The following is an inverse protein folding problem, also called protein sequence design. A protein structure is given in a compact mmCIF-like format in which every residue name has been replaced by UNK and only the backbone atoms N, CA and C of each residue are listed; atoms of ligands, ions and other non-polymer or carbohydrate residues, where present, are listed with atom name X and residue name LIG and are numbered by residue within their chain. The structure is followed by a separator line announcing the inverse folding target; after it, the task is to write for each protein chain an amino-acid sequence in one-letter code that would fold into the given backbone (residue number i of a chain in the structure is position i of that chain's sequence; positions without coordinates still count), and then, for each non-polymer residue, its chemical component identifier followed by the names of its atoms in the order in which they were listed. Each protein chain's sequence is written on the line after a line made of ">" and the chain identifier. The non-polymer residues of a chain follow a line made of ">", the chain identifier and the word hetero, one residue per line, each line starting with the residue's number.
data_IF_447053086581
#
_entry.id   IF_447053086581
#
_cell.length_a   1.000
_cell.length_b   1.000
_cell.length_c   1.000
_cell.angle_alpha   90.00
_cell.angle_beta   90.00
_cell.angle_gamma   90.00
#
_symmetry.space_group_name_H-M   'P 1'
#
loop_
_entity.id
_entity.type
_entity.pdbx_description
1 polymer ?
#
# COMPACT_ATOMS: atom_id res chain seq x y z
N UNK A 1 9.19 30.76 -0.18
CA UNK A 1 8.55 29.36 0.43
C UNK A 1 7.69 28.74 0.13
N UNK A 2 7.50 27.51 -0.41
CA UNK A 2 6.18 27.55 -0.72
C UNK A 2 5.14 26.89 0.41
N UNK A 3 4.16 26.90 0.50
CA UNK A 3 3.35 26.83 1.69
C UNK A 3 2.80 25.29 1.85
N UNK A 4 2.82 24.39 3.34
CA UNK A 4 2.78 23.15 2.70
C UNK A 4 0.73 23.13 3.04
N UNK A 5 0.53 22.16 2.01
CA UNK A 5 -1.18 21.99 2.22
C UNK A 5 -1.91 22.00 3.72
N UNK A 6 -2.83 22.32 3.87
CA UNK A 6 -3.94 22.23 4.83
C UNK A 6 -4.13 20.78 4.91
N UNK A 7 -4.15 20.26 6.27
CA UNK A 7 -4.34 18.71 6.77
C UNK A 7 -6.03 19.07 6.52
N UNK A 8 -6.71 18.19 5.88
CA UNK A 8 -8.78 18.28 5.72
C UNK A 8 -8.92 17.02 6.15
N UNK A 9 -9.19 16.72 7.72
CA UNK A 9 -9.05 15.34 8.11
C UNK A 9 -8.70 15.59 9.36
N UNK A 10 -8.71 14.23 10.66
CA UNK A 10 -8.21 14.22 11.89
C UNK A 10 -6.97 12.96 11.57
N UNK A 11 -5.78 12.69 12.28
CA UNK A 11 -5.08 11.98 12.81
C UNK A 11 -5.66 10.62 13.23
N UNK A 12 -5.58 9.21 12.44
CA UNK A 12 -6.21 7.73 13.57
C UNK A 12 -5.40 7.28 14.19
N UNK A 13 -4.25 7.86 14.42
CA UNK A 13 -3.07 6.89 14.97
C UNK A 13 -2.49 6.21 14.20
N UNK A 14 -2.18 5.12 14.15
CA UNK A 14 -0.72 4.25 13.81
C UNK A 14 -1.85 2.88 12.52
N UNK A 15 -1.15 2.78 11.34
CA UNK A 15 -1.41 1.58 10.35
C UNK A 15 -0.39 0.79 10.56
N UNK A 16 -0.63 -0.22 11.13
CA UNK A 16 0.74 -2.10 11.23
C UNK A 16 0.12 -2.81 10.21
N UNK A 17 1.03 -3.33 9.71
CA UNK A 17 0.44 -4.29 8.78
C UNK A 17 1.68 -5.92 9.50
N UNK A 18 1.17 -6.53 9.49
CA UNK A 18 1.76 -7.65 9.69
C UNK A 18 1.31 -9.42 9.39
N UNK A 19 2.19 -10.43 9.46
CA UNK A 19 1.65 -11.52 8.73
C UNK A 19 0.49 -12.29 9.33
N UNK A 20 -0.17 -11.39 10.24
CA UNK A 20 -1.38 -11.98 10.76
C UNK A 20 -2.30 -11.40 10.65
N UNK A 21 -2.56 -10.05 11.07
CA UNK A 21 -3.26 -9.11 11.04
C UNK A 21 -3.02 -7.28 10.65
N UNK A 22 -4.12 -6.53 10.43
CA UNK A 22 -3.70 -5.42 10.16
C UNK A 22 -4.13 -4.69 11.44
N UNK A 23 -3.74 -3.50 11.78
CA UNK A 23 -4.28 -2.48 13.27
C UNK A 23 -4.31 -1.47 12.78
N UNK A 24 -5.24 -0.62 12.57
CA UNK A 24 -5.84 1.24 12.80
C UNK A 24 -5.84 1.25 13.60
N UNK A 25 -5.15 1.84 14.36
CA UNK A 25 -5.82 3.01 15.73
C UNK A 25 -5.82 1.64 17.15
N UNK A 26 -7.21 1.75 17.46
CA UNK A 26 -7.34 0.55 18.31
C UNK A 26 -7.99 -0.49 17.76
N UNK A 27 -8.57 -0.32 16.52
CA UNK A 27 -8.96 -1.62 15.72
C UNK A 27 -8.19 -2.20 15.30
N UNK A 28 -8.48 -4.01 15.51
CA UNK A 28 -8.21 -4.80 14.92
C UNK A 28 -8.43 -5.78 13.70
N UNK A 29 -7.85 -6.35 13.25
CA UNK A 29 -8.23 -6.83 12.09
C UNK A 29 -7.81 -8.11 11.86
N UNK A 30 -8.10 -9.70 11.69
CA UNK A 30 -7.41 -10.47 11.42
C UNK A 30 -7.27 -11.30 9.45
N UNK A 31 -5.76 -11.42 9.41
CA UNK A 31 -6.12 -11.83 7.51
C UNK A 31 -7.23 -12.65 7.63
N UNK A 32 -7.53 -13.30 8.48
CA UNK A 32 -8.35 -14.38 8.32
C UNK A 32 -9.95 -14.16 7.98
N UNK A 33 -10.03 -13.05 7.98
CA UNK A 33 -11.38 -12.25 7.97
C UNK A 33 -11.32 -11.37 6.54
N UNK A 34 -10.05 -11.24 6.24
CA UNK A 34 -9.72 -10.10 5.60
C UNK A 34 -10.05 -11.07 4.13
N UNK A 35 -10.85 -10.85 3.39
CA UNK A 35 -10.70 -10.72 1.73
C UNK A 35 -9.77 -10.02 1.03
N UNK A 36 -9.37 -9.14 1.11
CA UNK A 36 -8.73 -8.42 0.25
C UNK A 36 -7.78 -7.08 0.61
N UNK A 37 -6.91 -6.36 0.26
CA UNK A 37 -6.05 -5.51 0.77
C UNK A 37 -5.68 -4.64 -1.01
N UNK A 38 -6.09 -3.97 -0.72
CA UNK A 38 -5.57 -2.74 -1.48
C UNK A 38 -4.89 -1.27 -1.42
N UNK A 39 -4.04 -0.88 -2.21
CA UNK A 39 -3.22 -0.13 -1.72
C UNK A 39 -3.36 1.11 -2.73
N UNK A 40 -3.41 2.25 -2.80
CA UNK A 40 -3.59 3.75 -3.43
C UNK A 40 -2.64 5.14 -3.38
N UNK A 41 -1.16 4.94 -3.63
CA UNK A 41 -0.62 5.44 -3.78
C UNK A 41 -0.25 6.93 -4.80
N UNK A 42 -1.03 8.04 -4.16
CA UNK A 42 -0.82 9.49 -4.79
C UNK A 42 -0.24 10.23 -3.85
N UNK A 43 0.96 10.07 -2.72
CA UNK A 43 0.98 11.27 -2.57
C UNK A 43 2.32 11.05 -1.99
N UNK A 44 3.44 12.08 -1.43
CA UNK A 44 4.56 11.96 -0.53
C UNK A 44 5.11 13.21 0.25
N UNK A 45 5.19 13.13 0.88
CA UNK A 45 5.74 14.59 1.92
C UNK A 45 6.52 15.51 0.77
N UNK A 46 6.43 16.66 0.74
CA UNK A 46 6.91 17.41 0.04
C UNK A 46 6.98 17.13 -1.54
N UNK A 47 5.73 16.36 -2.17
CA UNK A 47 5.24 17.09 -3.74
C UNK A 47 4.42 18.16 -4.10
N UNK A 48 5.07 18.42 -5.39
CA UNK A 48 4.61 19.56 -5.39
C UNK A 48 3.49 19.37 -6.81
N UNK A 49 2.46 20.05 -5.99
CA UNK A 49 0.94 19.62 -6.55
C UNK A 49 0.86 21.09 -7.77
N UNK A 50 0.97 20.55 -9.20
CA UNK A 50 1.17 21.81 -10.03
C UNK A 50 -0.70 21.87 -10.23
N UNK A 51 -1.64 22.52 -9.84
CA UNK A 51 -2.92 22.68 -9.94
C UNK A 51 -2.98 23.29 -10.74
N UNK A 52 -3.49 23.47 -12.03
CA UNK A 52 -3.78 24.36 -13.63
C UNK A 52 -5.06 25.04 -12.43
N UNK A 53 -5.81 25.41 -11.66
CA UNK A 53 -6.33 26.36 -10.86
C UNK A 53 -5.85 27.20 -9.89
N UNK A 54 -4.84 26.84 -9.43
CA UNK A 54 -4.05 27.59 -8.31
C UNK A 54 -2.62 27.91 -8.67
N UNK A 55 -2.03 28.86 -9.04
CA UNK A 55 -1.04 29.40 -9.53
C UNK A 55 -0.02 29.14 -8.64
N UNK A 56 -0.06 28.87 -7.16
CA UNK A 56 0.87 28.70 -6.42
C UNK A 56 1.23 27.13 -6.09
N UNK A 57 2.44 26.83 -6.64
CA UNK A 57 2.32 25.28 -5.91
C UNK A 57 2.50 24.92 -4.50
N UNK A 58 1.48 24.31 -4.13
CA UNK A 58 1.07 23.67 -2.87
C UNK A 58 1.82 22.79 -2.78
N UNK A 59 2.73 22.32 -1.36
CA UNK A 59 3.65 21.47 -1.22
C UNK A 59 3.10 20.43 -0.27
N UNK A 60 2.87 19.09 -0.61
CA UNK A 60 2.30 18.37 0.11
C UNK A 60 2.24 17.60 1.47
N UNK A 61 1.46 17.18 2.02
CA UNK A 61 1.91 16.52 3.89
C UNK A 61 2.03 15.19 3.58
N UNK A 62 1.89 14.39 2.10
CA UNK A 62 2.29 13.17 1.86
C UNK A 62 0.79 11.85 2.38
N UNK A 63 0.04 12.56 3.02
CA UNK A 63 -1.21 12.06 4.02
C UNK A 63 -2.36 11.37 3.02
N UNK A 64 -2.30 11.57 1.76
CA UNK A 64 -3.34 10.93 0.38
C UNK A 64 -3.15 9.76 -0.05
N UNK A 65 -2.52 9.36 0.75
CA UNK A 65 -2.62 7.39 0.31
C UNK A 65 -3.67 6.38 1.20
N UNK A 66 -4.12 5.89 0.85
CA UNK A 66 -4.61 4.88 1.09
C UNK A 66 -4.57 3.08 0.67
N UNK A 67 -5.09 2.85 2.40
CA UNK A 67 -5.33 1.19 2.29
C UNK A 67 -6.97 0.83 2.62
N UNK A 68 -7.42 0.44 1.78
CA UNK A 68 -8.23 -0.45 1.63
C UNK A 68 -8.74 -1.92 2.03
N UNK A 69 -9.08 -1.91 3.19
CA UNK A 69 -9.49 -3.35 3.76
C UNK A 69 -10.49 -4.11 3.23
N UNK A 70 -11.21 -5.05 2.33
CA UNK A 70 -12.25 -5.57 1.98
C UNK A 70 -12.49 -6.78 3.01
N UNK A 71 -13.52 -6.94 3.36
CA UNK A 71 -13.77 -8.18 4.39
C UNK A 71 -14.19 -9.02 3.89
N UNK A 72 -14.25 -10.66 4.29
CA UNK A 72 -15.11 -11.65 3.81
C UNK A 72 -16.63 -11.60 3.68
N UNK A 73 -17.29 -10.64 4.87
CA UNK A 73 -18.23 -10.10 4.62
C UNK A 73 -19.43 -9.24 3.88
N UNK A 74 -18.22 -8.68 3.00
CA UNK A 74 -18.59 -8.09 1.99
C UNK A 74 -18.14 -5.96 2.43
N UNK A 75 -18.24 -5.99 3.60
CA UNK A 75 -17.82 -4.71 4.33
C UNK A 75 -16.31 -4.15 4.03
N UNK A 76 -16.12 -3.01 4.23
CA UNK A 76 -14.48 -2.34 3.59
C UNK A 76 -14.53 -1.30 4.87
N UNK A 77 -13.14 -1.03 4.72
CA UNK A 77 -12.55 0.12 5.48
C UNK A 77 -11.69 0.78 4.90
N UNK A 78 -11.17 1.89 4.97
CA UNK A 78 -10.22 2.74 4.18
C UNK A 78 -9.60 3.90 5.48
N UNK A 79 -8.14 3.23 5.20
CA UNK A 79 -7.45 3.72 6.00
C UNK A 79 -6.23 4.81 4.99
N UNK A 80 -6.10 6.13 5.75
CA UNK A 80 -5.25 7.13 4.73
C UNK A 80 -3.79 7.22 6.29
N UNK A 81 -2.90 7.18 5.00
CA UNK A 81 -1.53 6.57 5.55
C UNK A 81 -0.83 7.73 5.03
N UNK A 82 0.44 8.26 5.88
CA UNK A 82 1.64 9.40 5.12
C UNK A 82 2.73 8.17 4.70
N UNK A 83 3.09 9.30 3.47
CA UNK A 83 4.96 8.68 3.15
C UNK A 83 5.52 9.84 3.09
N UNK A 84 6.94 9.54 3.69
CA UNK A 84 7.66 10.18 3.43
C UNK A 84 8.37 10.77 2.02
N UNK A 85 8.64 9.64 1.61
CA UNK A 85 9.48 9.80 -0.11
C UNK A 85 8.38 8.71 -1.19
N UNK A 86 8.68 9.13 -2.46
CA UNK A 86 7.92 8.17 -3.51
C UNK A 86 7.69 6.77 -3.35
N UNK A 87 8.56 6.26 -3.06
CA UNK A 87 9.28 4.58 -3.24
C UNK A 87 8.99 4.22 -2.01
N UNK A 88 8.71 5.12 -0.88
CA UNK A 88 9.21 4.16 0.63
C UNK A 88 8.15 3.05 1.01
N UNK A 89 6.79 2.85 0.62
CA UNK A 89 5.81 1.92 0.42
C UNK A 89 6.80 0.81 -0.12
N UNK A 90 6.94 0.90 -1.12
CA UNK A 90 7.49 -0.32 -2.24
C UNK A 90 8.81 -0.56 -1.39
N UNK A 91 9.58 -0.08 -1.26
CA UNK A 91 10.88 -0.24 -0.17
C UNK A 91 10.23 -1.28 1.19
N UNK A 92 9.79 -0.64 1.30
CA UNK A 92 9.40 -0.91 3.08
C UNK A 92 8.64 -1.66 3.08
N UNK A 93 7.37 -2.32 2.05
CA UNK A 93 6.47 -2.85 2.52
C UNK A 93 7.05 -4.51 1.84
N UNK A 94 8.17 -4.48 0.41
CA UNK A 94 7.72 -5.35 -0.54
C UNK A 94 7.83 -6.85 0.41
N UNK A 95 8.30 -7.25 1.09
CA UNK A 95 8.20 -8.74 1.64
C UNK A 95 6.98 -9.36 2.26
N UNK A 96 6.43 -8.04 2.60
CA UNK A 96 5.00 -8.41 3.28
C UNK A 96 3.61 -7.99 2.42
N UNK A 97 4.41 -7.55 0.94
CA UNK A 97 3.17 -7.54 -0.13
C UNK A 97 3.29 -9.07 -1.16
N UNK A 98 4.21 -9.28 -0.71
CA UNK A 98 4.60 -10.44 -0.96
C UNK A 98 3.63 -11.61 -0.72
N UNK A 99 3.83 -11.35 0.90
CA UNK A 99 3.14 -12.61 1.65
C UNK A 99 2.26 -12.64 1.94
N UNK A 100 1.05 -10.99 1.65
CA UNK A 100 -0.10 -10.75 1.04
C UNK A 100 -0.45 -11.11 -0.17
N UNK A 101 0.19 -11.94 -0.85
CA UNK A 101 -0.15 -12.10 -2.34
C UNK A 101 -0.12 -14.10 -2.11
N UNK A 102 0.80 -14.20 -1.46
CA UNK A 102 0.77 -15.50 -0.91
C UNK A 102 -0.08 -15.96 -0.15
N UNK A 103 -0.89 -15.93 0.54
CA UNK A 103 -2.00 -15.90 1.19
C UNK A 103 -3.11 -15.03 0.55
N UNK A 104 -3.32 -14.89 -0.69
CA UNK A 104 -4.05 -14.52 -1.52
C UNK A 104 -5.20 -12.78 -1.30
N UNK A 105 -4.66 -12.21 -0.47
CA UNK A 105 -4.98 -10.79 0.21
C UNK A 105 -4.69 -9.98 -1.23
N UNK A 106 -3.72 -9.80 -2.19
CA UNK A 106 -3.28 -9.12 -3.47
C UNK A 106 -3.20 -9.93 -4.57
N UNK A 107 -4.15 -9.43 -5.54
CA UNK A 107 -4.08 -9.98 -6.83
C UNK A 107 -2.65 -9.87 -7.25
N UNK A 108 -1.53 -10.57 -8.47
CA UNK A 108 -0.38 -10.56 -8.66
C UNK A 108 -0.25 -9.24 -9.55
N UNK A 109 -1.18 -8.94 -10.09
CA UNK A 109 -1.28 -7.32 -10.73
C UNK A 109 -1.07 -6.32 -9.81
N UNK A 110 -2.28 -6.50 -8.85
CA UNK A 110 -1.78 -4.89 -7.74
C UNK A 110 -0.20 -5.31 -7.22
N UNK A 111 0.45 -6.56 -6.92
CA UNK A 111 1.50 -6.88 -6.45
C UNK A 111 2.43 -6.13 -6.94
N UNK A 112 2.81 -6.58 -8.26
CA UNK A 112 4.07 -5.39 -9.09
C UNK A 112 3.82 -4.08 -9.48
N UNK A 113 2.88 -3.83 -9.34
CA UNK A 113 2.32 -2.61 -9.05
C UNK A 113 3.07 -1.60 -7.82
N UNK A 114 2.87 -2.03 -6.81
CA UNK A 114 2.93 -1.78 -5.41
C UNK A 114 4.39 -1.95 -5.33
N UNK A 115 5.00 -2.82 -5.76
CA UNK A 115 6.32 -3.30 -5.78
C UNK A 115 7.22 -2.64 -6.77
N UNK A 116 7.02 -2.03 -7.69
CA UNK A 116 7.42 -1.33 -8.84
C UNK A 116 8.15 -1.19 -9.81
N UNK A 117 7.41 -2.56 -10.15
CA UNK A 117 8.06 -3.30 -11.36
C UNK A 117 6.61 -3.28 -12.31
N UNK A 118 5.70 -2.89 -12.55
CA UNK A 118 4.80 -3.50 -13.24
C UNK A 118 5.14 -2.23 -15.07
N UNK A 119 6.00 -1.96 -15.19
CA UNK A 119 6.48 -1.21 -16.88
C UNK A 119 7.73 -2.34 -16.86
N UNK A 120 8.02 -3.15 -16.54
CA UNK A 120 9.41 -4.38 -16.99
C UNK A 120 8.71 -5.50 -17.36
N UNK A 121 8.30 -5.96 -18.45
CA UNK A 121 8.12 -7.03 -18.65
C UNK A 121 9.26 -8.21 -18.42
N UNK A 122 10.46 -8.14 -18.58
CA UNK A 122 11.42 -9.07 -18.27
C UNK A 122 10.99 -9.36 -16.39
N UNK A 123 11.75 -8.20 -15.66
CA UNK A 123 11.60 -8.43 -14.41
C UNK A 123 10.13 -9.06 -13.93
N UNK A 124 9.29 -8.79 -14.09
CA UNK A 124 7.62 -9.07 -14.18
C UNK A 124 7.94 -10.82 -14.49
N UNK A 125 8.61 -11.57 -15.15
CA UNK A 125 8.51 -12.50 -15.93
C UNK A 125 9.80 -13.88 -14.71
N UNK A 126 10.97 -12.85 -14.13
CA UNK A 126 12.00 -13.20 -13.70
C UNK A 126 11.08 -13.03 -12.03
N UNK A 127 9.99 -12.49 -11.51
CA UNK A 127 9.43 -12.33 -10.17
C UNK A 127 8.39 -13.38 -10.30
N UNK A 128 7.58 -14.20 -11.28
CA UNK A 128 6.83 -14.53 -11.47
C UNK A 128 7.71 -16.53 -11.05
N UNK A 129 8.72 -16.74 -11.68
CA UNK A 129 9.57 -17.54 -11.36
C UNK A 129 10.15 -17.59 -9.62
N UNK A 130 10.27 -16.73 -9.41
CA UNK A 130 10.71 -16.64 -7.47
C UNK A 130 9.22 -16.39 -7.19
N UNK A 131 8.31 -16.07 -7.38
CA UNK A 131 7.01 -16.44 -6.32
C UNK A 131 6.28 -18.00 -6.68
N UNK A 132 6.51 -18.74 -7.61
CA UNK A 132 6.28 -20.38 -8.01
C UNK A 132 7.16 -20.93 -6.87
N UNK A 133 8.86 -20.73 -7.27
CA UNK A 133 9.40 -21.49 -6.52
C UNK A 133 9.66 -21.26 -4.50
N UNK A 134 8.89 -20.00 -4.32
CA UNK A 134 8.18 -19.82 -3.07
C UNK A 134 6.92 -20.43 -2.80
N UNK A 135 6.04 -20.27 -3.35
CA UNK A 135 4.84 -20.91 -3.08
C UNK A 135 5.30 -22.89 -3.08
N UNK A 136 6.02 -23.47 -3.60
CA UNK A 136 6.34 -24.40 -3.63
C UNK A 136 7.48 -24.82 -2.45
N UNK A 137 8.18 -23.84 -1.83
CA UNK A 137 8.78 -24.11 -0.92
C UNK A 137 8.11 -24.15 0.92
N UNK A 138 6.74 -23.37 0.26
CA UNK A 138 5.82 -23.34 1.78
C UNK A 138 4.89 -24.72 2.03
N UNK A 139 5.04 -25.36 0.65
CA UNK A 139 4.19 -26.94 1.12
C UNK A 139 4.73 -27.85 0.93
N UNK A 140 6.38 -27.84 1.32
CA UNK A 140 7.13 -28.83 1.34
C UNK A 140 7.13 -28.73 3.54
N UNK A 141 6.51 -27.65 4.26
CA UNK A 141 6.34 -27.72 5.31
C UNK A 141 5.38 -27.82 5.89
#
# INVERSE_FOLDING_TARGET
>A
MNEKEKLNGNFVGYLIFDLEKVIAGEKEFRLSEIQKLEFTFSDFDGMKWTNLRSPEPKVSNGVNNRATVKFKNGTYSDFYFYQDYEDEFEMKMRDLLISFHLQDKISFLALIQYIGISDDYERIQEFKKELQIMKDSEKEN
#
